data_IF_101481220191
#
_entry.id   IF_101481220191
#
_cell.length_a   1.000
_cell.length_b   1.000
_cell.length_c   1.000
_cell.angle_alpha   90.00
_cell.angle_beta   90.00
_cell.angle_gamma   90.00
#
_symmetry.space_group_name_H-M   'P 1'
#
loop_
_entity.id
_entity.type
_entity.pdbx_description
1 polymer ?
#
# COMPACT_ATOMS: atom_id res chain seq x y z
N UNK A 1 -32.36 -4.87 -31.62
CA UNK A 1 -33.24 -5.86 -31.25
C UNK A 1 -33.86 -6.54 -30.45
N UNK A 2 -33.19 -6.46 -29.25
CA UNK A 2 -33.66 -6.88 -27.64
C UNK A 2 -34.24 -6.02 -27.12
N UNK A 3 -34.76 -4.99 -27.30
CA UNK A 3 -35.57 -3.89 -26.70
C UNK A 3 -37.40 -4.56 -25.95
N UNK A 4 -37.18 -4.84 -27.66
CA UNK A 4 -39.04 -5.34 -28.13
C UNK A 4 -39.69 -6.67 -27.22
N UNK A 5 -38.68 -7.03 -27.15
CA UNK A 5 -38.47 -8.85 -26.36
C UNK A 5 -38.36 -8.67 -24.61
N UNK A 6 -37.68 -7.75 -24.69
CA UNK A 6 -37.88 -7.37 -23.14
C UNK A 6 -39.35 -7.22 -22.37
N UNK A 7 -39.74 -5.88 -23.43
CA UNK A 7 -40.56 -5.25 -22.76
C UNK A 7 -41.80 -6.45 -22.49
N UNK A 8 -42.01 -6.83 -24.09
CA UNK A 8 -43.58 -7.96 -24.12
C UNK A 8 -43.03 -8.86 -22.86
N UNK A 9 -41.73 -9.63 -22.57
CA UNK A 9 -41.63 -10.43 -21.65
C UNK A 9 -42.01 -9.89 -20.07
N UNK A 10 -41.91 -8.58 -20.04
CA UNK A 10 -41.99 -7.92 -18.76
C UNK A 10 -43.95 -7.59 -18.30
N UNK A 11 -44.39 -7.04 -19.58
CA UNK A 11 -45.94 -7.25 -19.28
C UNK A 11 -46.62 -8.78 -19.10
N UNK A 12 -45.94 -9.60 -19.81
CA UNK A 12 -46.41 -10.98 -19.03
C UNK A 12 -46.13 -11.30 -17.93
N UNK A 13 -45.19 -10.84 -16.81
CA UNK A 13 -45.00 -11.35 -15.83
C UNK A 13 -46.13 -10.37 -14.92
N UNK A 14 -45.75 -9.09 -15.16
CA UNK A 14 -46.27 -7.66 -14.29
C UNK A 14 -46.66 -6.66 -15.33
N UNK A 15 -47.62 -6.52 -15.52
CA UNK A 15 -48.70 -5.06 -15.87
C UNK A 15 -48.90 -3.78 -15.05
N UNK A 16 -48.43 -4.46 -14.10
CA UNK A 16 -48.36 -3.67 -13.17
C UNK A 16 -46.97 -2.65 -13.05
N UNK A 17 -46.19 -3.38 -13.89
CA UNK A 17 -44.48 -2.70 -13.11
C UNK A 17 -44.22 -1.24 -14.45
N UNK A 18 -44.33 -0.15 -14.20
CA UNK A 18 -43.36 0.48 -14.90
C UNK A 18 -41.78 0.45 -15.10
N UNK A 19 -41.67 -0.40 -16.42
CA UNK A 19 -40.08 -0.64 -16.05
C UNK A 19 -39.40 -0.21 -16.92
N UNK A 20 -38.30 1.50 -17.03
CA UNK A 20 -37.76 2.08 -17.35
C UNK A 20 -36.61 1.17 -18.30
N UNK A 21 -36.64 0.71 -19.07
CA UNK A 21 -34.85 0.39 -19.45
C UNK A 21 -33.78 1.18 -20.16
N UNK A 22 -32.78 1.43 -18.55
CA UNK A 22 -31.89 2.17 -18.91
C UNK A 22 -30.59 1.23 -19.47
N UNK A 23 -30.77 1.43 -21.16
CA UNK A 23 -29.35 0.87 -21.67
C UNK A 23 -28.05 1.36 -20.66
N UNK A 24 -26.88 0.45 -20.46
CA UNK A 24 -25.50 1.04 -20.68
C UNK A 24 -24.71 1.43 -21.53
N UNK A 25 -23.83 2.63 -21.32
CA UNK A 25 -22.91 3.39 -22.52
C UNK A 25 -22.56 2.26 -23.13
N UNK A 26 -22.27 2.50 -24.33
CA UNK A 26 -21.07 1.68 -25.17
C UNK A 26 -20.16 1.39 -24.66
N UNK A 27 -19.30 0.31 -25.09
CA UNK A 27 -18.24 -0.21 -23.97
C UNK A 27 -16.85 1.50 -24.42
N UNK A 28 -16.44 2.10 -24.21
CA UNK A 28 -15.91 2.86 -24.39
C UNK A 28 -14.35 2.74 -24.66
N UNK A 29 -13.57 3.38 -25.53
CA UNK A 29 -11.93 2.63 -25.39
C UNK A 29 -11.47 2.44 -23.99
N UNK A 30 -11.68 3.33 -22.82
CA UNK A 30 -11.28 3.79 -21.62
C UNK A 30 -11.30 2.20 -20.94
N UNK A 31 -12.45 1.72 -21.16
CA UNK A 31 -12.66 0.72 -20.47
C UNK A 31 -11.50 -0.31 -20.79
N UNK A 32 -10.95 -0.71 -21.75
CA UNK A 32 -10.10 -2.07 -22.13
C UNK A 32 -8.70 -1.47 -21.41
N UNK A 33 -8.86 -0.60 -21.01
CA UNK A 33 -6.85 0.08 -20.28
C UNK A 33 -7.62 0.60 -18.72
N UNK A 34 -7.03 -0.39 -18.04
CA UNK A 34 -7.00 0.15 -16.41
C UNK A 34 -5.79 1.25 -16.55
N UNK A 35 -6.62 2.55 -16.51
CA UNK A 35 -5.76 3.66 -16.57
C UNK A 35 -5.72 3.49 -15.14
N UNK A 36 -5.62 2.82 -14.00
CA UNK A 36 -5.35 3.14 -12.76
C UNK A 36 -4.44 1.69 -12.15
N UNK A 37 -3.27 1.58 -11.99
CA UNK A 37 -2.43 1.37 -11.14
C UNK A 37 -3.54 -0.14 -10.11
N UNK A 38 -2.74 -1.52 -10.65
CA UNK A 38 -3.19 -2.21 -9.56
C UNK A 38 -3.28 -2.21 -8.22
N UNK A 39 -4.45 -1.78 -7.38
CA UNK A 39 -3.46 -2.03 -6.17
C UNK A 39 -2.92 -3.09 -5.60
N UNK A 40 -1.82 -3.38 -4.78
CA UNK A 40 -1.42 -4.25 -4.44
C UNK A 40 -2.20 -5.00 -3.22
N UNK A 41 -1.91 -6.40 -3.39
CA UNK A 41 -2.89 -6.42 -2.53
C UNK A 41 -2.85 -6.20 -0.97
N UNK A 42 -1.32 -6.54 -0.43
CA UNK A 42 -1.26 -6.03 1.22
C UNK A 42 -1.63 -4.38 1.28
N UNK A 43 -2.00 -3.65 0.13
CA UNK A 43 -2.64 -2.25 0.17
C UNK A 43 -4.22 -2.61 0.14
N UNK A 44 -4.72 -3.46 0.01
CA UNK A 44 -6.17 -3.90 -0.27
C UNK A 44 -7.10 -3.79 0.68
N UNK A 45 -7.64 -3.00 1.39
CA UNK A 45 -9.04 -2.84 2.25
C UNK A 45 -10.00 -2.81 1.94
N UNK A 46 -11.04 -3.47 1.97
CA UNK A 46 -12.20 -2.96 1.37
C UNK A 46 -13.65 -3.17 3.10
N UNK A 47 -12.65 -1.43 3.36
CA UNK A 47 -13.57 -1.31 4.55
C UNK A 47 -14.72 0.22 4.22
N UNK A 48 -15.63 -0.34 5.26
CA UNK A 48 -16.48 1.00 5.20
C UNK A 48 -15.77 2.14 6.51
N UNK A 49 -15.77 3.37 6.36
CA UNK A 49 -15.12 4.11 7.25
C UNK A 49 -16.57 5.00 7.70
N UNK A 50 -16.74 5.53 9.05
CA UNK A 50 -17.21 6.62 9.30
C UNK A 50 -16.56 7.88 9.81
N UNK A 51 -16.10 9.33 9.53
CA UNK A 51 -16.04 10.23 9.97
C UNK A 51 -16.93 11.06 10.91
N UNK A 52 -16.93 11.33 12.28
CA UNK A 52 -17.81 12.24 12.67
C UNK A 52 -17.04 13.77 12.48
N UNK A 53 -17.45 14.70 13.14
CA UNK A 53 -17.15 16.13 12.91
C UNK A 53 -17.57 15.94 14.63
N UNK A 54 -16.45 16.75 15.62
CA UNK A 54 -16.58 16.84 17.03
C UNK A 54 -17.71 17.77 17.46
N UNK A 55 -17.76 18.69 16.87
CA UNK A 55 -18.43 20.26 16.56
C UNK A 55 -19.57 20.54 16.11
N UNK A 56 -20.48 18.86 15.27
CA UNK A 56 -21.51 19.13 14.61
C UNK A 56 -21.99 17.98 14.82
N UNK A 57 -23.13 17.62 13.90
CA UNK A 57 -24.07 16.26 14.04
C UNK A 57 -23.71 15.96 12.66
N UNK A 58 -22.86 16.52 11.72
CA UNK A 58 -22.48 15.91 10.29
C UNK A 58 -21.44 14.81 10.63
N UNK A 59 -21.92 13.83 9.80
CA UNK A 59 -21.42 12.54 9.75
C UNK A 59 -21.27 12.54 8.12
N UNK A 60 -19.43 11.94 7.66
CA UNK A 60 -19.36 11.33 6.50
C UNK A 60 -19.59 9.92 6.50
N UNK A 61 -19.92 8.92 5.57
CA UNK A 61 -19.79 7.28 5.45
C UNK A 61 -19.11 7.49 3.99
N UNK A 62 -18.00 6.52 3.96
CA UNK A 62 -17.35 6.05 2.65
C UNK A 62 -17.06 4.83 2.64
N UNK A 63 -16.47 4.36 1.56
CA UNK A 63 -16.24 2.90 1.29
C UNK A 63 -15.11 3.23 0.35
N UNK A 64 -13.80 2.36 1.18
CA UNK A 64 -12.53 2.41 0.63
C UNK A 64 -12.07 0.71 -0.22
N UNK A 65 -11.61 0.83 -1.14
CA UNK A 65 -10.51 -0.38 -1.71
C UNK A 65 -8.82 -0.27 -1.17
N UNK A 66 -9.09 0.61 -1.16
CA UNK A 66 -7.37 1.40 -0.46
C UNK A 66 -7.85 1.31 1.00
N UNK A 67 -6.49 1.41 1.69
CA UNK A 67 -5.92 1.87 2.95
C UNK A 67 -6.58 2.88 3.45
N UNK A 68 -7.43 2.70 4.89
CA UNK A 68 -8.37 3.61 5.16
C UNK A 68 -7.57 4.71 5.58
N UNK A 69 -6.08 4.31 6.24
CA UNK A 69 -5.80 6.06 6.75
C UNK A 69 -4.93 6.90 5.55
N UNK A 70 -4.36 6.24 4.33
CA UNK A 70 -4.45 6.88 3.41
C UNK A 70 -5.84 7.97 3.17
N UNK A 71 -7.05 7.15 2.54
CA UNK A 71 -7.66 7.42 2.52
C UNK A 71 -8.59 8.72 2.67
N UNK A 72 -8.74 7.82 4.70
CA UNK A 72 -9.13 9.32 5.32
C UNK A 72 -8.14 10.71 5.69
N UNK A 73 -6.78 10.40 5.49
CA UNK A 73 -5.31 11.78 4.97
C UNK A 73 -6.33 12.65 3.84
N UNK A 74 -6.50 11.68 2.79
CA UNK A 74 -6.95 12.44 1.53
C UNK A 74 -8.36 13.40 1.76
N UNK A 75 -9.47 12.98 3.23
CA UNK A 75 -10.03 13.51 3.40
C UNK A 75 -9.61 14.52 4.56
N UNK A 76 -8.64 15.15 4.84
CA UNK A 76 -8.33 15.85 5.53
C UNK A 76 -7.72 15.62 7.30
N UNK A 77 -7.74 14.32 7.62
CA UNK A 77 -7.42 13.98 8.73
C UNK A 77 -5.99 13.84 9.31
N UNK A 78 -5.82 14.57 10.44
CA UNK A 78 -4.64 14.26 10.76
C UNK A 78 -3.92 12.77 10.90
N UNK A 79 -2.63 12.97 9.99
CA UNK A 79 -1.70 11.49 9.90
C UNK A 79 -1.72 11.13 11.12
N UNK A 80 -1.38 11.59 12.39
CA UNK A 80 -1.27 11.25 13.82
C UNK A 80 -2.25 10.48 14.51
N UNK A 81 -3.54 10.24 13.76
CA UNK A 81 -4.82 9.77 14.21
C UNK A 81 -4.31 8.26 14.52
N UNK A 82 -3.72 7.85 13.49
CA UNK A 82 -3.34 6.57 12.88
C UNK A 82 -1.90 5.65 13.67
N UNK A 83 -1.22 6.19 14.17
CA UNK A 83 0.26 5.79 14.58
C UNK A 83 0.04 4.79 15.87
N UNK A 84 -1.38 4.55 16.81
CA UNK A 84 -0.86 4.06 17.62
C UNK A 84 -1.67 2.83 17.69
N UNK A 85 -2.24 1.78 16.80
CA UNK A 85 -2.90 0.62 16.78
C UNK A 85 -2.40 -0.31 15.72
N UNK A 86 -1.00 -0.05 15.14
CA UNK A 86 -0.26 -1.49 14.68
C UNK A 86 0.53 -1.98 15.81
N UNK A 87 1.06 -1.79 17.11
CA UNK A 87 1.74 -2.39 18.53
C UNK A 87 1.23 -3.29 19.32
N UNK A 88 -0.44 -3.37 19.73
CA UNK A 88 -0.87 -4.23 20.47
C UNK A 88 -1.41 -5.11 19.61
N UNK A 89 -1.02 -6.04 18.55
CA UNK A 89 -2.16 -7.27 18.54
C UNK A 89 -0.63 -8.47 18.03
N UNK A 90 0.05 -8.36 18.38
CA UNK A 90 1.12 -9.47 18.22
C UNK A 90 1.51 -10.44 19.62
N UNK A 91 1.40 -9.62 20.89
CA UNK A 91 1.38 -10.58 21.77
C UNK A 91 1.12 -11.69 22.33
N UNK A 92 -0.47 -11.97 21.71
CA UNK A 92 -0.79 -13.16 22.51
C UNK A 92 -0.81 -14.35 21.49
N UNK A 93 -0.04 -14.89 20.80
CA UNK A 93 0.15 -15.72 20.65
C UNK A 93 1.39 -16.44 21.11
N UNK A 94 0.91 -16.41 22.59
CA UNK A 94 1.56 -17.82 23.54
C UNK A 94 1.18 -19.21 23.17
N UNK A 95 2.12 -19.61 22.29
CA UNK A 95 3.01 -21.18 22.66
C UNK A 95 2.12 -22.02 24.04
N UNK A 96 1.24 -22.59 22.90
CA UNK A 96 0.91 -23.78 23.10
C UNK A 96 0.50 -24.77 22.12
N UNK A 97 1.08 -26.25 21.47
CA UNK A 97 0.47 -27.18 20.64
C UNK A 97 1.33 -26.94 19.79
N UNK A 98 2.42 -27.45 19.00
CA UNK A 98 2.39 -28.75 18.09
C UNK A 98 3.94 -28.93 18.11
N UNK A 99 4.27 -29.93 18.83
CA UNK A 99 5.39 -30.77 18.30
C UNK A 99 4.57 -32.00 17.19
N UNK A 100 5.24 -32.06 16.41
CA UNK A 100 6.51 -32.58 16.49
C UNK A 100 7.17 -32.34 14.77
N UNK A 101 7.76 -31.34 14.26
CA UNK A 101 8.80 -31.15 12.96
C UNK A 101 9.84 -30.56 12.61
N UNK A 102 10.23 -30.84 14.08
CA UNK A 102 12.00 -30.21 14.20
C UNK A 102 12.64 -31.72 13.55
N UNK A 103 13.00 -31.76 12.23
CA UNK A 103 14.30 -32.45 11.59
C UNK A 103 14.04 -31.66 10.32
N UNK A 104 14.49 -31.45 9.36
CA UNK A 104 15.00 -30.95 7.93
C UNK A 104 14.89 -29.38 7.56
N UNK A 105 15.21 -28.49 7.93
CA UNK A 105 16.15 -27.06 7.93
C UNK A 105 17.09 -26.37 8.44
N UNK A 106 17.69 -26.93 8.33
CA UNK A 106 19.44 -26.40 8.76
C UNK A 106 20.31 -26.20 8.04
N UNK A 107 20.06 -26.52 6.56
CA UNK A 107 20.92 -26.21 5.92
C UNK A 107 20.75 -25.13 4.72
N UNK A 108 20.11 -23.77 4.90
CA UNK A 108 20.18 -23.18 4.27
C UNK A 108 20.37 -21.80 5.18
N UNK A 109 20.76 -21.60 6.41
CA UNK A 109 20.80 -20.27 6.75
C UNK A 109 22.16 -20.30 6.87
N UNK A 110 23.24 -20.70 6.63
CA UNK A 110 24.64 -20.50 6.62
C UNK A 110 25.48 -19.94 5.23
N UNK A 111 24.55 -19.60 4.21
CA UNK A 111 24.98 -18.86 3.22
C UNK A 111 24.37 -17.16 2.93
N UNK A 112 23.73 -16.82 4.08
CA UNK A 112 23.66 -15.58 3.55
C UNK A 112 24.28 -14.30 4.53
N UNK A 113 25.37 -15.13 5.23
CA UNK A 113 26.11 -14.15 6.14
C UNK A 113 27.71 -13.39 5.60
N UNK A 114 27.84 -14.54 4.20
CA UNK A 114 29.30 -13.88 4.05
C UNK A 114 28.99 -12.53 2.62
N UNK A 115 27.61 -12.34 2.19
CA UNK A 115 27.60 -11.75 1.42
C UNK A 115 27.30 -10.20 1.52
N UNK A 116 26.93 -9.77 2.92
CA UNK A 116 26.55 -9.01 3.87
C UNK A 116 27.97 -8.51 4.24
N UNK A 117 28.57 -8.96 4.58
CA UNK A 117 29.88 -8.58 5.24
C UNK A 117 30.82 -8.07 4.23
N UNK A 118 31.16 -8.65 3.01
CA UNK A 118 31.91 -8.23 1.77
C UNK A 118 31.52 -7.07 1.79
N UNK A 119 29.94 -6.30 1.60
CA UNK A 119 29.48 -5.04 1.27
C UNK A 119 29.88 -4.15 2.42
N UNK A 120 29.51 -4.47 3.95
CA UNK A 120 30.29 -3.38 4.40
C UNK A 120 31.74 -3.30 4.70
N UNK A 121 32.56 -4.19 4.02
CA UNK A 121 34.14 -3.79 4.04
C UNK A 121 34.45 -2.72 3.23
N UNK A 122 33.62 -3.07 1.82
CA UNK A 122 34.12 -2.30 0.54
C UNK A 122 33.65 -0.40 1.15
N UNK A 123 32.49 0.01 1.77
CA UNK A 123 32.31 0.72 1.97
C UNK A 123 32.99 1.49 3.40
N UNK A 124 33.51 0.80 3.70
CA UNK A 124 35.10 1.05 4.80
C UNK A 124 35.70 1.46 4.51
N UNK A 125 36.32 0.87 3.02
CA UNK A 125 37.66 1.62 2.55
C UNK A 125 37.10 2.38 1.70
N UNK A 126 36.32 2.98 0.95
CA UNK A 126 36.09 3.92 0.21
C UNK A 126 35.79 5.03 0.89
N UNK A 127 35.46 5.13 2.09
CA UNK A 127 35.05 6.39 3.19
C UNK A 127 36.69 6.73 3.41
N UNK A 128 37.36 5.90 3.53
CA UNK A 128 38.82 5.81 4.11
C UNK A 128 39.70 6.56 3.27
N UNK A 129 40.02 6.40 1.77
CA UNK A 129 40.47 6.80 0.94
C UNK A 129 39.96 8.71 0.20
N UNK A 130 38.79 8.91 0.74
CA UNK A 130 38.15 10.04 0.74
C UNK A 130 38.56 11.04 1.70
N UNK A 131 39.04 10.44 2.96
CA UNK A 131 39.62 11.05 4.18
C UNK A 131 41.02 11.92 3.95
N UNK A 132 41.88 10.89 3.00
CA UNK A 132 43.26 11.29 2.62
C UNK A 132 43.46 12.52 1.75
N UNK A 133 42.57 12.45 0.73
CA UNK A 133 42.58 13.60 -0.33
C UNK A 133 42.19 14.78 0.74
N UNK A 134 41.64 14.79 1.76
CA UNK A 134 41.59 15.75 2.37
C UNK A 134 42.88 16.68 3.02
N UNK A 135 43.48 15.67 3.64
CA UNK A 135 44.79 15.82 4.50
C UNK A 135 45.60 16.29 3.12
N UNK A 136 45.39 16.50 1.83
CA UNK A 136 46.51 17.04 0.91
C UNK A 136 46.56 18.25 0.48
N UNK A 137 45.20 18.79 0.57
CA UNK A 137 44.83 20.32 0.08
C UNK A 137 45.18 21.08 1.06
N UNK A 138 45.12 20.66 1.64
CA UNK A 138 46.23 22.32 3.47
C UNK A 138 47.27 22.54 3.05
N UNK A 139 48.30 21.30 2.61
CA UNK A 139 49.13 21.82 2.01
C UNK A 139 49.99 22.46 1.34
N UNK A 140 48.87 23.28 0.44
CA UNK A 140 49.24 24.31 -0.59
C UNK A 140 48.49 25.90 -0.33
N UNK A 141 48.05 26.46 0.99
CA UNK A 141 48.20 27.56 1.51
C UNK A 141 49.31 28.65 1.15
N UNK A 142 49.96 28.41 1.18
CA UNK A 142 51.16 29.29 1.19
C UNK A 142 52.22 29.92 0.16
N UNK A 143 50.89 29.87 -0.94
CA UNK A 143 51.56 30.64 -2.55
C UNK A 143 50.55 32.12 -1.99
N UNK A 144 51.28 32.84 -1.05
CA UNK A 144 51.05 34.33 -1.23
C UNK A 144 51.90 34.81 -1.99
N UNK A 145 51.57 36.30 -2.76
CA UNK A 145 52.28 37.06 -3.60
C UNK A 145 53.78 37.52 -4.53
N UNK A 146 53.68 37.68 -5.38
CA UNK A 146 53.71 38.03 -6.08
C UNK A 146 53.19 38.84 -7.39
#
# INVERSE_FOLDING_TARGET
MFKNDLRKFTTKIRSDSQLTIIEKPPISVQNFFDFKDKIPNYLKCDVIYNVKRKDCSSQYMGKTKRQACRRLYEHGLPKDTYSSQSSQSLSNVTSSSMTRAAQSVKTARIAKTKATQKITEQVKLMNASDRKILEEIDDYSDIKDV
#
